data_IF_354708531137
#
_entry.id   IF_354708531137
#
_cell.length_a   1.000
_cell.length_b   1.000
_cell.length_c   1.000
_cell.angle_alpha   90.00
_cell.angle_beta   90.00
_cell.angle_gamma   90.00
#
_symmetry.space_group_name_H-M   'P 1'
#
loop_
_entity.id
_entity.type
_entity.pdbx_description
1 polymer ?
#
# COMPACT_ATOMS: atom_id res chain seq x y z
N UNK A 1 -8.10 -19.74 -14.86
CA UNK A 1 -7.54 -19.08 -14.86
C UNK A 1 -7.45 -17.14 -14.76
N UNK A 2 -7.80 -16.61 -13.91
CA UNK A 2 -8.15 -15.43 -13.67
C UNK A 2 -7.09 -14.21 -14.30
N UNK A 3 -7.41 -14.01 -15.61
CA UNK A 3 -6.07 -12.79 -15.88
C UNK A 3 -6.68 -11.62 -15.17
N UNK A 4 -5.75 -11.54 -14.56
CA UNK A 4 -6.06 -10.41 -13.53
C UNK A 4 -5.28 -9.10 -14.78
N UNK A 5 -6.23 -7.66 -14.60
CA UNK A 5 -5.93 -6.80 -15.93
C UNK A 5 -5.09 -6.15 -14.78
N UNK A 6 -3.63 -5.93 -15.53
CA UNK A 6 -2.65 -5.64 -14.32
C UNK A 6 -2.92 -4.07 -13.87
N UNK A 7 -3.43 -4.53 -12.55
CA UNK A 7 -3.50 -2.80 -11.38
C UNK A 7 -2.74 -1.80 -11.55
N UNK A 8 -2.73 -0.65 -12.29
CA UNK A 8 -1.74 0.26 -12.29
C UNK A 8 -1.61 0.86 -10.57
N UNK A 9 -0.67 0.81 -10.32
CA UNK A 9 -0.57 1.76 -8.27
C UNK A 9 -1.13 3.38 -9.07
N UNK A 10 -2.52 3.95 -9.33
CA UNK A 10 -2.47 5.21 -9.81
C UNK A 10 -2.59 6.36 -9.17
N UNK A 11 -2.79 5.96 -7.48
CA UNK A 11 -2.63 7.22 -6.69
C UNK A 11 -1.80 7.38 -5.25
N UNK A 12 -1.08 7.59 -5.09
CA UNK A 12 0.04 7.65 -3.77
C UNK A 12 -0.44 8.63 -3.13
N UNK A 13 -0.80 8.70 -1.20
CA UNK A 13 -1.01 9.75 -0.42
C UNK A 13 0.18 9.28 0.75
N UNK A 14 0.71 10.14 0.83
CA UNK A 14 1.68 10.10 1.62
C UNK A 14 0.88 10.49 3.43
N UNK A 15 0.81 9.99 4.70
CA UNK A 15 0.45 10.33 5.77
C UNK A 15 1.46 10.51 7.03
N UNK A 16 1.51 11.98 7.86
CA UNK A 16 1.96 11.36 9.10
C UNK A 16 1.97 9.85 9.71
N UNK A 17 0.85 9.61 9.75
CA UNK A 17 0.93 8.99 11.14
C UNK A 17 0.22 8.03 10.48
N UNK A 18 0.19 6.76 11.02
CA UNK A 18 0.11 5.25 10.81
C UNK A 18 -2.14 5.05 10.61
N UNK A 19 -2.38 5.99 12.05
CA UNK A 19 -4.26 5.87 11.87
C UNK A 19 -4.52 6.86 10.82
N UNK A 20 -3.35 7.84 9.70
CA UNK A 20 -3.75 8.57 9.00
C UNK A 20 -3.99 7.83 8.00
N UNK A 21 -2.72 6.89 7.60
CA UNK A 21 -2.64 6.31 6.15
C UNK A 21 -3.72 5.27 6.17
N UNK A 22 -4.29 4.45 7.31
CA UNK A 22 -5.67 4.23 7.18
C UNK A 22 -6.66 4.76 7.09
N UNK A 23 -7.04 5.65 7.48
CA UNK A 23 -8.45 5.95 7.15
C UNK A 23 -8.28 6.66 6.00
N UNK A 24 -6.89 6.94 5.06
CA UNK A 24 -6.80 7.84 3.93
C UNK A 24 -7.30 6.00 2.98
N UNK A 25 -6.84 5.49 2.81
CA UNK A 25 -7.07 4.23 2.15
C UNK A 25 -8.19 3.86 2.33
N UNK A 26 -8.76 4.01 3.09
CA UNK A 26 -10.31 3.66 3.26
C UNK A 26 -11.42 4.72 2.72
N UNK A 27 -10.83 5.96 2.68
CA UNK A 27 -11.46 6.81 2.20
C UNK A 27 -11.21 6.50 0.14
N UNK A 28 -9.81 6.33 0.04
CA UNK A 28 -9.93 5.94 -1.74
C UNK A 28 -10.18 4.83 -2.17
N UNK A 29 -10.44 3.84 -0.93
CA UNK A 29 -11.13 2.31 -1.33
C UNK A 29 -12.75 2.84 -1.70
N UNK A 30 -13.26 3.87 -1.72
CA UNK A 30 -14.39 4.39 -1.84
C UNK A 30 -14.78 4.77 -3.37
N UNK A 31 -13.54 4.79 -4.18
CA UNK A 31 -13.75 5.00 -5.64
C UNK A 31 -12.51 4.30 -6.36
N UNK A 32 -11.84 3.83 -5.65
CA UNK A 32 -10.89 2.17 -5.89
C UNK A 32 -11.42 0.83 -6.18
N UNK A 33 -10.53 0.09 -6.58
CA UNK A 33 -10.60 -1.08 -7.08
C UNK A 33 -10.49 -1.82 -5.32
N UNK A 34 -9.18 -1.35 -5.10
CA UNK A 34 -8.38 -2.04 -4.06
C UNK A 34 -8.01 -0.97 -3.65
N UNK A 35 -7.55 -0.67 -2.17
CA UNK A 35 -6.38 0.34 -1.94
C UNK A 35 -5.77 -0.18 -0.64
N UNK A 36 -4.48 -0.17 -0.13
CA UNK A 36 -3.98 -0.70 1.04
C UNK A 36 -3.09 0.78 1.67
N UNK A 37 -2.82 0.82 3.06
CA UNK A 37 -2.28 1.35 3.81
C UNK A 37 -1.09 0.47 4.44
N UNK A 38 0.36 1.25 3.50
CA UNK A 38 1.45 0.59 4.04
C UNK A 38 2.14 1.74 5.12
N UNK A 39 2.82 1.05 5.74
CA UNK A 39 3.81 1.58 6.49
C UNK A 39 5.13 1.38 5.87
N UNK A 40 6.02 2.59 5.52
CA UNK A 40 7.66 2.40 5.45
C UNK A 40 8.67 2.98 5.94
N UNK A 41 9.48 2.18 6.55
CA UNK A 41 10.65 2.79 7.31
C UNK A 41 11.56 2.38 6.33
N UNK A 42 12.52 3.59 6.81
CA UNK A 42 13.80 4.17 5.96
C UNK A 42 15.10 4.79 6.61
N UNK A 43 15.97 3.93 6.54
CA UNK A 43 17.43 4.36 7.33
C UNK A 43 17.27 6.03 7.03
N UNK A 44 17.53 6.48 7.93
CA UNK A 44 17.65 8.42 8.20
C UNK A 44 19.21 9.09 7.58
N UNK A 45 19.93 8.07 7.63
CA UNK A 45 21.66 8.02 6.87
C UNK A 45 21.06 8.20 5.22
N UNK A 46 21.00 7.28 4.75
CA UNK A 46 20.90 6.63 3.24
C UNK A 46 19.84 6.87 2.96
N UNK A 47 18.20 6.80 3.28
CA UNK A 47 17.15 6.52 2.77
C UNK A 47 17.28 5.63 2.07
N UNK A 48 17.66 4.48 2.59
CA UNK A 48 17.20 2.60 1.99
C UNK A 48 15.98 2.60 2.39
N UNK A 49 15.22 1.80 2.16
CA UNK A 49 14.07 0.98 2.69
C UNK A 49 14.87 -0.12 3.83
N UNK A 50 14.24 -0.01 5.07
CA UNK A 50 14.31 -1.05 5.72
C UNK A 50 13.39 -2.05 6.44
N UNK A 51 12.12 -1.46 5.55
CA UNK A 51 11.10 -1.91 6.04
C UNK A 51 9.60 -1.54 5.76
N UNK A 52 8.52 -2.19 4.78
CA UNK A 52 7.29 -1.98 4.13
C UNK A 52 6.56 -3.02 5.02
N UNK A 53 5.54 -2.46 5.98
CA UNK A 53 4.58 -3.09 6.39
C UNK A 53 3.24 -2.62 5.89
N UNK A 54 2.29 -3.83 6.13
CA UNK A 54 0.89 -3.69 5.91
C UNK A 54 -0.10 -3.12 6.74
N UNK A 55 -0.87 -1.98 7.00
CA UNK A 55 -1.36 -1.42 8.27
C UNK A 55 -2.82 -2.23 7.92
N UNK A 56 -3.44 -2.15 6.54
CA UNK A 56 -5.03 -2.13 6.24
C UNK A 56 -5.27 -2.53 4.92
N UNK A 57 -6.00 -3.46 4.53
CA UNK A 57 -6.23 -3.22 3.56
C UNK A 57 -7.88 -3.25 2.80
N UNK A 58 -8.09 -2.57 1.71
CA UNK A 58 -9.24 -2.21 1.87
C UNK A 58 -9.89 -2.36 0.54
N UNK A 59 -11.22 -3.29 0.04
CA UNK A 59 -11.63 -4.07 -1.27
C UNK A 59 -10.83 -4.83 -1.66
N UNK A 60 -10.35 -5.43 -3.13
CA UNK A 60 -9.91 -6.03 -4.07
C UNK A 60 -8.25 -5.73 -3.79
N UNK A 61 -7.54 -5.94 -3.24
CA UNK A 61 -5.99 -6.24 -2.97
C UNK A 61 -5.55 -7.43 -3.57
N UNK A 62 -4.74 -7.33 -4.64
CA UNK A 62 -4.48 -8.59 -4.97
C UNK A 62 -3.51 -9.43 -3.89
N UNK A 63 -3.86 -10.68 -3.85
CA UNK A 63 -3.09 -12.11 -2.17
C UNK A 63 -1.57 -11.67 -2.69
N UNK A 64 -0.61 -11.47 -3.89
CA UNK A 64 0.86 -11.18 -3.97
C UNK A 64 0.79 -9.97 -3.85
N UNK A 65 0.12 -8.79 -3.61
CA UNK A 65 0.84 -7.62 -3.08
C UNK A 65 1.59 -7.61 -1.68
N UNK A 66 1.18 -8.27 -0.66
CA UNK A 66 2.07 -8.26 0.48
C UNK A 66 3.76 -8.84 0.02
N UNK A 67 3.62 -9.99 -0.99
CA UNK A 67 4.94 -10.45 -1.72
C UNK A 67 5.58 -9.36 -2.57
N UNK A 68 5.49 -8.40 -3.17
CA UNK A 68 5.41 -7.57 -3.69
C UNK A 68 6.35 -6.56 -2.99
N UNK A 69 5.83 -6.16 -1.76
CA UNK A 69 6.29 -5.83 -0.86
C UNK A 69 7.93 -5.57 -0.64
N UNK A 70 7.96 -6.75 -0.48
CA UNK A 70 9.81 -7.90 -0.03
C UNK A 70 10.57 -7.52 -1.63
N UNK A 71 10.49 -7.55 -2.53
CA UNK A 71 10.71 -7.27 -4.00
C UNK A 71 11.17 -5.95 -4.12
N UNK A 72 11.11 -4.71 -3.53
CA UNK A 72 11.27 -3.58 -3.56
C UNK A 72 12.69 -2.83 -3.24
#
# INVERSE_FOLDING_TARGET
>A
MLKQKRLISSDWQVSPSSNGAMKRAEAMAARMLGTAAIQIVADDETGELESATILGQYGEVPDDFAESLQAA
#
